data_IF_424292929828
#
_entry.id   IF_424292929828
#
_cell.length_a   1.000
_cell.length_b   1.000
_cell.length_c   1.000
_cell.angle_alpha   90.00
_cell.angle_beta   90.00
_cell.angle_gamma   90.00
#
_symmetry.space_group_name_H-M   'P 1'
#
loop_
_entity.id
_entity.type
_entity.pdbx_description
1 polymer ?
#
# COMPACT_ATOMS: atom_id res chain seq x y z
N UNK A 1 18.03 20.19 22.47
CA UNK A 1 18.14 18.94 21.22
C UNK A 1 18.71 17.69 21.12
N UNK A 2 18.25 16.30 21.42
CA UNK A 2 19.15 15.08 21.49
C UNK A 2 19.29 14.51 20.10
N UNK A 3 20.14 14.15 19.86
CA UNK A 3 20.39 13.42 18.14
C UNK A 3 19.29 12.71 18.04
N UNK A 4 18.57 11.99 18.51
CA UNK A 4 17.02 11.22 18.46
C UNK A 4 15.94 11.99 18.11
N UNK A 5 16.10 13.09 18.54
CA UNK A 5 14.85 14.29 17.74
C UNK A 5 15.06 14.77 16.57
N UNK A 6 16.28 14.91 16.13
CA UNK A 6 16.93 15.39 14.85
C UNK A 6 16.61 14.17 13.76
N UNK A 7 16.52 12.45 14.26
CA UNK A 7 16.46 12.14 13.44
C UNK A 7 14.70 11.68 13.28
N UNK A 8 13.58 12.54 13.33
CA UNK A 8 12.60 13.02 12.68
C UNK A 8 12.90 13.54 11.42
N UNK A 9 13.75 13.50 10.78
CA UNK A 9 13.79 14.32 9.12
C UNK A 9 12.37 13.68 8.51
N UNK A 10 11.41 15.01 8.82
CA UNK A 10 10.34 15.13 7.78
C UNK A 10 9.97 14.39 6.75
N UNK A 11 9.53 13.02 6.89
CA UNK A 11 10.16 11.66 5.82
C UNK A 11 8.64 12.27 4.85
N UNK A 12 9.20 12.88 3.52
CA UNK A 12 7.97 12.69 2.51
C UNK A 12 7.64 11.47 1.78
N UNK A 13 6.39 11.76 1.63
CA UNK A 13 5.37 10.44 1.04
C UNK A 13 6.25 10.78 -0.78
N UNK A 14 6.65 9.81 -1.09
CA UNK A 14 6.93 9.62 -2.61
C UNK A 14 6.24 8.10 -2.93
N UNK A 15 6.21 8.16 -4.17
CA UNK A 15 5.97 7.07 -5.51
C UNK A 15 7.16 6.67 -6.51
N UNK A 16 7.68 5.97 -5.72
CA UNK A 16 9.19 5.52 -6.96
C UNK A 16 9.05 4.07 -6.78
N UNK A 17 9.29 4.07 -8.29
CA UNK A 17 9.92 2.19 -8.64
C UNK A 17 11.26 2.11 -8.26
N UNK A 18 11.24 1.09 -7.00
CA UNK A 18 12.92 0.73 -6.70
C UNK A 18 13.46 -0.50 -7.43
N UNK A 19 14.70 -0.53 -7.34
CA UNK A 19 15.25 -1.77 -7.80
C UNK A 19 16.33 -1.87 -6.26
N UNK A 20 16.06 -3.34 -6.11
CA UNK A 20 16.89 -3.75 -4.99
C UNK A 20 17.84 -4.93 -5.30
N UNK A 21 19.13 -4.76 -5.06
CA UNK A 21 20.00 -5.72 -5.53
C UNK A 21 20.21 -6.05 -7.34
N UNK A 22 19.80 -7.01 -8.01
CA UNK A 22 20.13 -6.86 -9.48
C UNK A 22 18.77 -7.57 -9.76
N UNK A 23 17.94 -8.37 -9.04
CA UNK A 23 16.85 -9.07 -9.52
C UNK A 23 15.49 -8.20 -8.24
N UNK A 24 15.69 -7.93 -7.42
CA UNK A 24 14.78 -7.40 -6.51
C UNK A 24 13.97 -6.20 -6.97
N UNK A 25 12.87 -5.45 -6.83
CA UNK A 25 12.08 -4.85 -6.92
C UNK A 25 11.37 -4.35 -5.64
N UNK A 26 10.49 -3.11 -5.73
CA UNK A 26 9.51 -3.36 -4.74
C UNK A 26 9.24 -1.07 -4.95
N UNK A 27 8.17 -1.09 -4.20
CA UNK A 27 8.01 0.54 -4.43
C UNK A 27 7.97 1.38 -2.84
N UNK A 28 9.00 2.52 -3.56
CA UNK A 28 9.41 3.72 -2.26
C UNK A 28 8.11 4.37 -1.91
N UNK A 29 7.93 4.56 -0.92
CA UNK A 29 6.63 5.00 -0.05
C UNK A 29 6.73 6.26 0.58
N UNK A 30 7.64 6.45 1.48
CA UNK A 30 8.45 7.34 2.07
C UNK A 30 9.66 7.77 2.19
N UNK A 31 10.60 8.67 2.26
CA UNK A 31 11.89 9.11 1.98
C UNK A 31 12.43 10.12 3.13
N UNK A 32 13.67 10.35 3.61
CA UNK A 32 14.44 11.01 4.09
C UNK A 32 15.88 11.35 3.10
N UNK A 33 16.47 11.79 3.67
CA UNK A 33 18.16 12.15 3.12
C UNK A 33 18.77 10.93 3.95
N UNK A 34 18.09 10.44 4.49
CA UNK A 34 18.93 9.23 5.95
C UNK A 34 18.77 8.17 5.15
N UNK A 35 17.17 7.91 4.21
CA UNK A 35 16.40 6.13 3.96
C UNK A 35 15.62 6.88 3.74
N UNK A 36 14.70 5.22 3.05
CA UNK A 36 13.64 5.24 2.56
C UNK A 36 12.81 4.09 3.18
N UNK A 37 11.13 4.08 2.99
CA UNK A 37 10.64 2.66 3.07
C UNK A 37 9.91 1.95 1.82
N UNK A 38 10.71 0.92 1.69
CA UNK A 38 10.38 0.01 0.34
C UNK A 38 9.46 -0.77 0.59
N UNK A 39 8.29 -1.03 0.18
CA UNK A 39 7.24 -1.97 0.12
C UNK A 39 8.08 -3.38 -1.46
N UNK A 40 7.80 -4.22 -0.45
CA UNK A 40 8.07 -5.75 -1.65
C UNK A 40 7.58 -6.69 -1.46
N UNK A 41 7.27 -7.56 -2.27
CA UNK A 41 6.12 -8.51 -2.05
C UNK A 41 7.77 -10.04 -1.84
N UNK A 42 9.37 -9.63 -1.95
CA UNK A 42 10.17 -10.30 -1.77
C UNK A 42 11.10 -10.65 -0.19
N UNK A 43 11.38 -11.66 0.01
CA UNK A 43 11.80 -11.82 1.55
C UNK A 43 13.39 -11.07 1.69
N UNK A 44 13.91 -10.64 2.76
CA UNK A 44 15.00 -9.87 2.79
C UNK A 44 15.32 -10.14 4.48
N UNK A 45 16.62 -9.92 4.67
CA UNK A 45 16.93 -9.94 6.19
C UNK A 45 17.31 -8.59 6.85
N UNK A 46 16.89 -8.81 8.19
CA UNK A 46 17.26 -7.36 8.94
C UNK A 46 18.53 -7.45 9.07
N UNK A 47 19.04 -6.05 8.62
CA UNK A 47 20.35 -6.05 9.25
C UNK A 47 21.11 -6.25 7.98
N UNK A 48 20.57 -6.75 6.53
CA UNK A 48 21.42 -7.70 5.45
C UNK A 48 21.61 -5.75 4.69
N UNK A 49 22.33 -6.04 4.29
CA UNK A 49 23.13 -4.92 2.83
C UNK A 49 22.48 -5.29 1.65
N UNK A 50 21.88 -4.36 1.72
CA UNK A 50 21.49 -4.26 0.02
C UNK A 50 22.18 -2.70 -1.22
N UNK A 51 21.53 -3.19 -2.36
CA UNK A 51 21.93 -2.05 -3.24
C UNK A 51 20.61 -1.45 -3.39
N UNK A 52 20.60 -0.04 -3.44
CA UNK A 52 19.14 0.67 -3.76
C UNK A 52 19.54 1.34 -4.40
N UNK A 53 18.41 1.06 -6.19
CA UNK A 53 18.15 2.03 -7.15
C UNK A 53 17.01 2.53 -7.59
N UNK A 54 17.16 3.65 -7.93
CA UNK A 54 15.77 4.51 -8.45
C UNK A 54 15.98 5.61 -8.82
N UNK A 55 14.66 6.01 -9.60
CA UNK A 55 15.03 7.18 -10.95
C UNK A 55 14.38 8.10 -10.22
N UNK A 56 15.45 9.77 -10.86
CA UNK A 56 14.60 10.67 -10.71
C UNK A 56 15.35 11.65 -11.24
N UNK A 57 14.63 12.32 -12.45
CA UNK A 57 14.84 12.91 -13.33
C UNK A 57 15.71 12.64 -14.66
N UNK A 58 15.12 11.23 -15.10
CA UNK A 58 16.15 10.84 -15.82
C UNK A 58 17.76 9.84 -15.02
N UNK A 59 17.86 10.47 -14.04
CA UNK A 59 19.19 10.08 -13.37
C UNK A 59 19.16 8.94 -12.71
N UNK A 60 19.55 7.78 -12.14
CA UNK A 60 19.83 6.50 -11.77
C UNK A 60 20.74 7.14 -10.59
N UNK A 61 20.10 7.05 -9.68
CA UNK A 61 20.63 6.68 -8.27
C UNK A 61 20.49 5.71 -7.76
N UNK A 62 21.45 5.65 -7.59
CA UNK A 62 22.16 4.01 -7.02
C UNK A 62 22.88 4.04 -5.58
N UNK A 63 22.88 3.46 -4.49
CA UNK A 63 23.21 3.61 -3.20
C UNK A 63 23.14 2.70 -2.61
N UNK A 64 24.51 2.12 -1.53
CA UNK A 64 24.13 1.03 -0.65
C UNK A 64 23.14 1.45 0.60
N UNK A 65 22.65 -0.06 0.80
CA UNK A 65 21.54 0.34 2.31
C UNK A 65 21.52 -0.73 3.21
N UNK A 66 21.25 -0.06 4.80
CA UNK A 66 21.50 -1.46 5.29
C UNK A 66 19.71 -1.68 5.89
N UNK A 67 18.97 -3.01 5.73
CA UNK A 67 17.40 -3.40 6.00
C UNK A 67 17.65 -2.79 7.18
N UNK A 68 16.51 -2.19 7.77
CA UNK A 68 15.88 -2.05 9.28
C UNK A 68 14.49 -1.76 9.29
N UNK A 69 14.23 -1.97 10.29
CA UNK A 69 12.57 -2.19 10.12
C UNK A 69 11.63 -2.88 9.36
N UNK A 70 12.43 -4.56 9.71
CA UNK A 70 11.66 -5.49 8.81
C UNK A 70 9.79 -5.44 9.24
N UNK A 71 9.11 -5.68 7.36
CA UNK A 71 8.18 -5.58 8.16
C UNK A 71 7.16 -7.18 7.18
N UNK A 72 7.67 -8.35 7.63
CA UNK A 72 7.24 -9.89 6.79
C UNK A 72 5.95 -9.47 5.89
N UNK A 73 6.61 -9.83 4.96
CA UNK A 73 5.69 -9.54 3.70
C UNK A 73 4.68 -7.89 3.27
N UNK A 74 5.86 -7.01 3.74
CA UNK A 74 5.14 -6.16 3.29
C UNK A 74 6.13 -5.31 2.63
N UNK A 75 7.25 -5.55 3.41
CA UNK A 75 8.57 -4.72 3.46
C UNK A 75 9.49 -4.22 3.96
N UNK A 76 10.60 -2.99 3.92
CA UNK A 76 11.27 -2.61 4.92
C UNK A 76 11.73 -1.01 4.59
N UNK A 77 12.22 -0.57 6.25
CA UNK A 77 13.40 0.42 5.89
C UNK A 77 14.06 0.03 5.37
N UNK A 78 14.89 1.10 4.66
CA UNK A 78 16.18 0.97 4.39
C UNK A 78 17.42 2.22 4.62
N UNK A 79 18.32 2.40 5.22
CA UNK A 79 18.92 3.14 5.58
C UNK A 79 20.00 3.70 5.17
N UNK A 80 20.25 4.11 4.41
CA UNK A 80 21.14 5.06 2.90
C UNK A 80 23.17 4.39 3.58
N UNK A 81 23.48 4.46 3.35
CA UNK A 81 25.07 4.05 3.57
C UNK A 81 25.55 5.04 3.01
N UNK A 82 26.66 5.74 3.75
CA UNK A 82 27.86 6.70 3.15
C UNK A 82 27.20 7.31 1.63
N UNK A 83 26.17 7.73 1.43
CA UNK A 83 25.73 8.38 0.55
C UNK A 83 26.90 9.54 -0.21
N UNK A 84 27.24 9.86 -1.67
CA UNK A 84 28.25 10.34 -2.12
C UNK A 84 27.61 12.39 -1.84
N UNK A 85 28.57 13.17 -1.96
CA UNK A 85 27.80 14.31 -1.89
C UNK A 85 26.80 14.46 -3.27
N UNK A 86 27.22 14.16 -4.10
CA UNK A 86 26.21 13.84 -5.42
C UNK A 86 24.86 13.85 -5.54
N UNK A 87 25.10 12.18 -4.64
CA UNK A 87 24.33 11.56 -4.09
C UNK A 87 22.97 12.55 -3.22
N UNK A 88 23.52 12.79 -2.50
CA UNK A 88 22.94 14.13 -1.01
C UNK A 88 22.25 15.15 -1.82
N UNK A 89 22.85 15.62 -2.45
CA UNK A 89 22.05 16.55 -3.55
C UNK A 89 21.00 16.48 -3.72
N UNK A 90 21.38 15.04 -4.94
CA UNK A 90 20.29 14.94 -5.69
C UNK A 90 19.11 14.20 -4.83
N UNK A 91 19.20 13.34 -3.64
CA UNK A 91 17.89 12.83 -2.62
C UNK A 91 17.60 13.99 -1.97
N UNK A 92 18.00 15.80 -1.92
CA UNK A 92 17.42 16.98 -1.65
C UNK A 92 16.71 17.30 -2.18
N UNK A 93 16.62 17.15 -3.69
CA UNK A 93 15.90 17.35 -5.11
C UNK A 93 14.26 16.97 -4.85
N UNK A 94 14.92 15.59 -4.80
CA UNK A 94 13.67 14.72 -4.66
C UNK A 94 12.82 15.28 -3.85
N UNK A 95 13.31 15.21 -2.87
CA UNK A 95 12.56 15.42 -1.00
C UNK A 95 11.84 16.99 -1.63
N UNK A 96 12.03 17.87 -1.51
CA UNK A 96 12.22 18.96 -2.14
C UNK A 96 10.47 19.17 -3.44
N UNK A 97 10.98 18.25 -4.35
CA UNK A 97 10.04 18.42 -5.38
C UNK A 97 8.94 17.51 -4.60
N UNK A 98 9.07 16.51 -3.99
CA UNK A 98 7.66 15.65 -3.80
C UNK A 98 7.14 16.42 -2.44
N UNK A 99 7.97 17.39 -1.73
CA UNK A 99 7.16 17.96 -0.71
C UNK A 99 6.80 19.13 -1.10
N UNK A 100 6.79 19.96 -2.55
CA UNK A 100 6.42 20.62 -2.86
C UNK A 100 5.26 20.38 -4.05
N UNK A 101 4.99 19.32 -4.28
CA UNK A 101 3.74 18.63 -5.03
C UNK A 101 2.83 17.95 -4.09
N UNK A 102 3.05 18.01 -2.34
CA UNK A 102 1.94 18.07 -1.35
C UNK A 102 1.04 18.93 -1.44
N UNK A 103 0.11 19.15 -2.48
CA UNK A 103 -0.99 19.72 -2.46
C UNK A 103 -1.99 18.15 -1.93
N UNK A 104 -1.76 17.15 -1.83
CA UNK A 104 -2.34 16.13 -1.64
C UNK A 104 -3.74 15.52 -1.76
N UNK A 105 -4.78 14.93 -2.39
CA UNK A 105 -5.68 15.51 -2.40
C UNK A 105 -6.27 14.95 -0.80
N UNK A 106 -7.38 15.02 -0.12
CA UNK A 106 -7.22 14.51 0.91
C UNK A 106 -7.20 12.87 0.81
N UNK A 107 -6.69 12.22 1.52
CA UNK A 107 -6.20 10.91 2.31
C UNK A 107 -7.56 9.87 1.84
N UNK A 108 -7.60 9.16 0.70
CA UNK A 108 -8.68 8.16 0.34
C UNK A 108 -8.44 7.21 1.19
N UNK A 109 -10.18 6.54 1.90
CA UNK A 109 -10.44 5.69 2.61
C UNK A 109 -10.47 4.66 1.78
N UNK A 110 -9.72 3.79 1.89
CA UNK A 110 -10.52 2.06 1.59
C UNK A 110 -10.70 1.47 2.55
N UNK A 111 -12.07 0.71 2.43
CA UNK A 111 -12.33 0.00 3.47
C UNK A 111 -12.29 -1.41 2.82
N UNK A 112 -11.95 -2.83 4.09
CA UNK A 112 -10.95 -3.76 4.11
C UNK A 112 -11.99 -4.75 5.19
N UNK A 113 -12.57 -5.18 4.19
CA UNK A 113 -13.40 -6.68 4.61
C UNK A 113 -13.22 -8.13 4.71
N UNK A 114 -12.32 -8.19 5.83
CA UNK A 114 -12.19 -9.83 5.92
C UNK A 114 -11.82 -10.29 7.88
N UNK A 115 -12.96 -11.46 7.82
CA UNK A 115 -13.02 -12.09 8.72
C UNK A 115 -11.80 -12.18 9.46
N UNK A 116 -10.93 -12.89 9.14
CA UNK A 116 -9.73 -13.08 9.63
C UNK A 116 -8.35 -12.23 9.98
N UNK A 117 -8.79 -11.33 11.27
CA UNK A 117 -7.88 -10.23 12.02
C UNK A 117 -6.30 -10.27 11.35
N UNK A 118 -5.61 -11.64 11.02
CA UNK A 118 -4.56 -11.36 11.22
C UNK A 118 -4.10 -11.50 9.45
N UNK A 119 -4.81 -11.75 8.67
CA UNK A 119 -4.96 -11.37 7.24
C UNK A 119 -5.77 -9.98 6.76
N UNK A 120 -6.48 -9.30 7.49
CA UNK A 120 -6.89 -8.22 7.42
C UNK A 120 -5.70 -6.88 8.26
N UNK A 121 -5.14 -7.19 8.70
CA UNK A 121 -3.91 -6.46 8.94
C UNK A 121 -2.89 -6.16 8.76
N UNK A 122 -2.29 -7.25 8.18
CA UNK A 122 -1.13 -7.37 6.40
C UNK A 122 -1.48 -6.33 5.36
N UNK A 123 -2.97 -6.29 4.98
CA UNK A 123 -3.29 -5.98 3.67
C UNK A 123 -3.58 -4.38 3.99
N UNK A 124 -4.40 -4.08 5.38
CA UNK A 124 -4.56 -2.82 6.04
C UNK A 124 -3.06 -2.16 6.40
N UNK A 125 -1.95 -2.74 6.87
CA UNK A 125 -0.38 -2.17 6.58
C UNK A 125 -0.23 -2.04 5.56
N UNK A 126 0.15 -2.78 4.50
CA UNK A 126 0.33 -2.41 3.24
C UNK A 126 -0.41 -1.02 2.73
N UNK A 127 -1.56 -0.98 2.25
CA UNK A 127 -2.46 0.16 1.84
C UNK A 127 -1.99 1.38 2.82
N UNK A 128 -1.87 1.10 4.20
CA UNK A 128 -1.59 2.48 4.48
C UNK A 128 -0.02 2.96 4.93
N UNK A 129 0.50 1.78 4.61
CA UNK A 129 1.84 2.11 3.91
C UNK A 129 2.53 3.11 2.95
N UNK A 130 1.35 2.83 2.00
CA UNK A 130 1.04 3.49 0.74
C UNK A 130 0.37 4.64 0.88
N UNK A 131 0.45 4.92 2.00
CA UNK A 131 -0.85 6.60 1.96
C UNK A 131 -2.35 6.79 2.34
N UNK A 132 -2.89 5.62 1.77
CA UNK A 132 -4.04 5.15 2.06
C UNK A 132 -4.54 5.30 3.43
N UNK A 133 -6.11 5.21 4.06
CA UNK A 133 -6.68 5.77 5.18
C UNK A 133 -7.44 4.08 5.37
N UNK A 134 -7.01 3.38 5.74
CA UNK A 134 -8.09 2.48 5.85
C UNK A 134 -8.82 2.18 7.07
N UNK A 135 -9.97 1.42 6.80
CA UNK A 135 -11.43 1.10 7.41
C UNK A 135 -11.63 0.02 7.74
N UNK A 136 -11.28 -0.82 8.71
CA UNK A 136 -11.34 -2.65 8.79
C UNK A 136 -12.79 -3.10 9.58
N UNK A 137 -13.67 -3.46 8.59
CA UNK A 137 -14.45 -4.68 9.13
C UNK A 137 -14.09 -6.04 8.95
N UNK A 138 -14.89 -6.49 9.69
CA UNK A 138 -14.44 -8.32 9.98
C UNK A 138 -15.79 -8.87 9.61
N UNK A 139 -16.85 -8.30 9.20
CA UNK A 139 -18.19 -8.49 8.51
C UNK A 139 -19.00 -7.65 7.97
N UNK A 140 -19.90 -8.20 7.06
CA UNK A 140 -20.57 -7.52 6.33
C UNK A 140 -21.51 -6.68 7.04
N UNK A 141 -22.09 -6.86 8.19
CA UNK A 141 -22.73 -6.08 8.91
C UNK A 141 -21.75 -4.39 9.24
N UNK A 142 -20.78 -4.39 9.89
CA UNK A 142 -19.77 -3.79 10.35
C UNK A 142 -18.98 -2.82 9.10
N UNK A 143 -19.19 -3.73 8.07
CA UNK A 143 -18.78 -3.23 6.78
C UNK A 143 -19.88 -1.80 6.29
N UNK A 144 -20.85 -2.39 6.62
CA UNK A 144 -22.15 -1.31 6.15
C UNK A 144 -22.47 -0.32 6.82
N UNK A 145 -22.42 -0.36 8.69
CA UNK A 145 -22.07 0.35 9.70
C UNK A 145 -21.00 1.37 9.35
N UNK A 146 -20.13 1.28 8.78
CA UNK A 146 -19.23 2.22 8.70
C UNK A 146 -19.35 3.08 7.72
N UNK A 147 -19.83 2.46 6.50
CA UNK A 147 -19.87 3.26 5.10
C UNK A 147 -21.32 4.40 5.64
N UNK A 148 -21.76 4.31 6.60
CA UNK A 148 -23.31 5.25 6.93
C UNK A 148 -22.23 6.61 7.52
N UNK A 149 -20.98 6.30 7.97
CA UNK A 149 -20.78 6.90 8.84
C UNK A 149 -19.28 7.78 9.00
N UNK A 150 -18.95 6.86 7.74
CA UNK A 150 -17.35 7.30 6.89
C UNK A 150 -16.96 7.00 5.65
N UNK A 151 -17.59 7.51 4.34
CA UNK A 151 -17.47 7.31 3.19
C UNK A 151 -15.61 6.58 3.17
N UNK A 152 -15.83 5.78 1.85
CA UNK A 152 -14.43 5.23 1.83
C UNK A 152 -14.64 5.24 -0.59
N UNK A 153 -13.82 5.64 -0.77
CA UNK A 153 -13.75 5.31 -2.16
C UNK A 153 -13.63 3.95 -2.95
N UNK A 154 -12.65 2.90 -2.06
CA UNK A 154 -12.77 1.75 -2.56
C UNK A 154 -13.65 0.73 -1.14
N UNK A 155 -14.13 -0.24 -1.65
CA UNK A 155 -14.31 -1.52 -1.06
C UNK A 155 -13.23 -2.35 -1.25
N UNK A 156 -12.65 -3.12 -0.48
CA UNK A 156 -11.67 -4.40 -0.61
C UNK A 156 -12.40 -5.60 0.41
N UNK A 157 -12.68 -6.69 -0.28
CA UNK A 157 -13.62 -7.30 0.44
C UNK A 157 -13.51 -8.82 -0.03
N UNK A 158 -13.31 -9.93 1.21
CA UNK A 158 -13.21 -11.67 0.77
C UNK A 158 -14.63 -11.76 0.55
N UNK A 159 -15.06 -12.05 -0.69
CA UNK A 159 -16.31 -13.07 -0.74
C UNK A 159 -16.63 -13.97 0.39
N UNK A 160 -16.11 -14.98 0.51
CA UNK A 160 -16.21 -16.22 1.62
C UNK A 160 -16.01 -15.65 2.97
N UNK A 161 -16.11 -14.40 3.68
CA UNK A 161 -16.84 -14.20 4.59
C UNK A 161 -18.59 -14.46 4.87
N UNK A 162 -18.71 -14.55 5.88
CA UNK A 162 -20.13 -14.51 5.80
C UNK A 162 -21.27 -13.75 5.37
N UNK A 163 -22.03 -14.30 4.66
CA UNK A 163 -22.58 -13.28 3.70
C UNK A 163 -21.67 -12.22 2.46
N UNK A 164 -20.36 -12.67 2.72
CA UNK A 164 -19.67 -11.58 1.83
C UNK A 164 -19.95 -11.43 0.55
N UNK A 165 -20.71 -12.33 -0.50
CA UNK A 165 -20.95 -12.22 -1.85
C UNK A 165 -22.61 -11.44 -1.68
N UNK A 166 -22.96 -11.56 -0.88
CA UNK A 166 -24.08 -10.12 -0.81
C UNK A 166 -23.73 -8.60 -0.61
N UNK A 167 -22.57 -8.60 0.23
CA UNK A 167 -22.01 -6.97 0.65
C UNK A 167 -22.17 -6.35 -0.27
N UNK A 168 -22.16 -6.58 -1.60
CA UNK A 168 -22.32 -5.31 -2.65
C UNK A 168 -23.42 -4.71 -2.87
N UNK A 169 -24.51 -6.11 -2.80
CA UNK A 169 -25.71 -5.56 -2.83
C UNK A 169 -26.78 -4.69 -1.94
N UNK A 170 -25.89 -5.16 -0.50
CA UNK A 170 -25.94 -3.71 0.85
C UNK A 170 -25.61 -2.65 0.57
N UNK A 171 -24.45 -2.69 0.21
CA UNK A 171 -23.44 -1.44 -0.12
C UNK A 171 -24.59 -0.04 -1.26
N UNK A 172 -24.74 -0.94 -2.36
CA UNK A 172 -25.80 -0.56 -3.37
C UNK A 172 -26.92 0.19 -2.90
N UNK A 173 -27.43 -0.68 -2.16
CA UNK A 173 -28.59 0.21 -1.10
C UNK A 173 -28.43 1.55 -0.32
N UNK A 174 -27.17 1.79 -0.38
CA UNK A 174 -27.19 2.91 0.27
C UNK A 174 -26.60 4.25 -0.81
N UNK A 175 -27.46 5.55 -0.96
CA UNK A 175 -27.47 6.22 -2.15
C UNK A 175 -25.86 6.19 -2.14
N UNK A 176 -25.18 7.30 -0.94
CA UNK A 176 -24.12 7.70 -1.15
C UNK A 176 -23.03 6.90 -1.50
N UNK A 177 -23.30 5.62 -1.52
CA UNK A 177 -22.20 4.45 -1.63
C UNK A 177 -21.82 4.41 -3.39
N UNK A 178 -22.85 4.39 -3.76
CA UNK A 178 -22.65 4.32 -5.76
C UNK A 178 -21.69 4.12 -6.59
N UNK A 179 -20.68 5.05 -5.93
CA UNK A 179 -19.48 5.73 -6.89
C UNK A 179 -18.15 4.90 -6.65
N UNK A 180 -18.23 4.44 -5.05
CA UNK A 180 -17.46 3.16 -4.21
C UNK A 180 -17.08 2.19 -5.54
N UNK A 181 -15.40 1.85 -5.35
CA UNK A 181 -14.74 0.99 -6.55
C UNK A 181 -15.00 -0.56 -5.39
N UNK A 182 -15.65 -1.42 -5.95
CA UNK A 182 -15.65 -2.80 -5.34
C UNK A 182 -14.32 -3.43 -6.16
N UNK A 183 -13.35 -4.03 -5.54
CA UNK A 183 -12.26 -4.92 -5.47
C UNK A 183 -12.50 -6.37 -4.38
N UNK A 184 -12.22 -7.28 -5.19
CA UNK A 184 -12.42 -8.90 -4.55
C UNK A 184 -11.19 -8.84 -3.83
N UNK A 185 -10.95 -9.55 -2.83
CA UNK A 185 -9.93 -10.35 -2.28
C UNK A 185 -9.88 -11.53 -1.64
N UNK A 186 -9.56 -12.52 -2.61
CA UNK A 186 -10.62 -13.45 -2.63
C UNK A 186 -9.81 -15.00 -2.03
N UNK A 187 -9.61 -15.24 -0.62
CA UNK A 187 -9.21 -16.61 -0.02
C UNK A 187 -9.22 -18.06 -1.09
N UNK A 188 -10.08 -18.26 -1.84
CA UNK A 188 -10.07 -18.84 -2.71
C UNK A 188 -10.90 -18.68 -3.88
N UNK A 189 -10.31 -19.68 -5.30
CA UNK A 189 -10.92 -19.52 -6.39
C UNK A 189 -12.43 -19.05 -6.40
N UNK A 190 -12.98 -18.16 -6.88
CA UNK A 190 -14.26 -17.91 -7.33
C UNK A 190 -14.76 -18.45 -8.47
N UNK A 191 -15.97 -19.22 -7.91
CA UNK A 191 -16.57 -19.98 -9.03
C UNK A 191 -17.18 -18.98 -10.00
N UNK A 192 -16.99 -19.36 -11.35
CA UNK A 192 -18.10 -18.40 -12.70
C UNK A 192 -19.27 -17.99 -12.28
N UNK A 193 -20.15 -19.19 -12.18
CA UNK A 193 -21.61 -19.18 -11.49
C UNK A 193 -21.93 -17.66 -10.26
N UNK A 194 -20.95 -17.42 -9.34
CA UNK A 194 -21.09 -16.84 -8.40
C UNK A 194 -20.46 -15.48 -9.01
N UNK A 195 -19.12 -15.84 -9.57
CA UNK A 195 -18.62 -14.16 -9.91
C UNK A 195 -20.10 -13.34 -10.72
N UNK A 196 -20.30 -14.31 -11.69
CA UNK A 196 -21.98 -13.65 -13.04
C UNK A 196 -22.87 -13.19 -11.89
N UNK A 197 -23.24 -13.84 -10.97
CA UNK A 197 -24.30 -13.49 -10.09
C UNK A 197 -24.20 -12.35 -8.74
N UNK A 198 -23.07 -12.49 -8.56
CA UNK A 198 -22.78 -11.51 -7.25
C UNK A 198 -21.97 -10.47 -7.37
N UNK A 199 -20.89 -10.07 -8.51
CA UNK A 199 -19.50 -9.34 -8.97
C UNK A 199 -19.30 -9.12 -10.13
N UNK A 200 -20.15 -9.02 -10.50
CA UNK A 200 -20.30 -8.50 -12.26
C UNK A 200 -19.46 -6.80 -12.12
N UNK A 201 -20.11 -6.11 -11.14
CA UNK A 201 -19.62 -4.85 -11.03
C UNK A 201 -18.33 -5.09 -10.32
N UNK A 202 -17.87 -5.88 -9.89
CA UNK A 202 -16.02 -5.73 -9.31
C UNK A 202 -15.10 -5.18 -10.41
N UNK A 203 -14.57 -4.07 -10.00
CA UNK A 203 -13.43 -3.98 -11.39
C UNK A 203 -12.05 -4.63 -11.32
N UNK A 204 -11.41 -5.41 -9.93
CA UNK A 204 -10.62 -6.27 -10.08
C UNK A 204 -10.91 -7.20 -9.16
N UNK A 205 -9.92 -8.62 -9.23
CA UNK A 205 -9.87 -9.76 -8.54
C UNK A 205 -8.62 -10.66 -7.67
N UNK A 206 -7.93 -10.21 -6.39
CA UNK A 206 -6.82 -10.46 -6.44
C UNK A 206 -7.29 -12.33 -5.70
N UNK A 207 -6.07 -12.82 -5.68
CA UNK A 207 -6.27 -14.10 -5.28
C UNK A 207 -5.08 -14.39 -3.90
N UNK A 208 -5.26 -14.43 -2.86
CA UNK A 208 -4.61 -14.46 -1.76
C UNK A 208 -3.50 -14.83 -1.65
N UNK A 209 -4.20 -16.20 -1.63
CA UNK A 209 -2.88 -17.27 -2.14
C UNK A 209 -1.73 -17.49 -3.30
N UNK A 210 -1.97 -16.71 -4.33
CA UNK A 210 -1.36 -17.33 -5.16
C UNK A 210 -0.57 -15.41 -5.40
N UNK A 211 -0.58 -14.51 -4.62
CA UNK A 211 -0.40 -12.82 -4.99
C UNK A 211 0.27 -12.65 -3.17
N UNK A 212 1.04 -11.83 -3.08
CA UNK A 212 1.87 -11.24 -2.36
C UNK A 212 0.93 -9.92 -2.14
N UNK A 213 0.71 -9.65 -0.55
CA UNK A 213 -0.18 -8.29 -0.06
C UNK A 213 0.50 -7.23 -0.88
N UNK A 214 1.14 -6.68 -1.68
CA UNK A 214 1.86 -5.47 -2.38
C UNK A 214 0.77 -5.32 -3.70
N UNK A 215 0.45 -6.78 -4.21
CA UNK A 215 -0.48 -6.83 -5.48
C UNK A 215 -1.70 -5.73 -5.05
N UNK A 216 -1.96 -6.03 -3.85
CA UNK A 216 -3.54 -5.87 -3.82
C UNK A 216 -2.97 -3.77 -3.68
N UNK A 217 -2.01 -3.39 -3.08
CA UNK A 217 -1.69 -2.28 -3.18
C UNK A 217 -1.34 -1.55 -4.64
N UNK A 218 -0.95 -2.48 -5.45
CA UNK A 218 -0.75 -2.14 -6.91
C UNK A 218 -2.75 -1.61 -7.86
N UNK A 219 -3.43 -3.10 -7.27
CA UNK A 219 -4.54 -2.82 -7.80
C UNK A 219 -5.28 -1.99 -7.01
N UNK A 220 -5.13 -1.06 -5.85
CA UNK A 220 -5.79 -0.12 -5.23
C UNK A 220 -5.30 1.21 -6.05
N UNK A 221 -4.16 1.26 -6.19
CA UNK A 221 -3.13 2.43 -6.92
C UNK A 221 -3.88 2.72 -8.48
N UNK A 222 -3.70 1.39 -9.22
CA UNK A 222 -4.62 1.75 -10.64
C UNK A 222 -5.84 2.14 -10.41
N UNK A 223 -6.95 1.85 -9.50
CA UNK A 223 -8.20 2.63 -9.47
C UNK A 223 -8.13 3.51 -8.74
N UNK A 224 -7.58 4.08 -8.14
CA UNK A 224 -7.49 5.19 -7.20
C UNK A 224 -6.36 5.92 -6.77
N UNK A 225 -5.66 6.41 -7.66
CA UNK A 225 -4.34 6.70 -7.92
C UNK A 225 -4.18 8.42 -6.73
N UNK A 226 -3.36 7.90 -5.45
CA UNK A 226 -3.05 9.62 -5.04
C UNK A 226 -1.97 10.69 -5.39
#
# INVERSE_FOLDING_TARGET
MTETEKRKQQRVRIKKDVRINKDGSGRGTCMSESGMYVLTGQDYQENGQVMISFSFDRKLLSMPGIIRHFDADVGFGVMFVNPTDEQRALLRQVIDAESSAEKLPARANVLLVDDNATKRKKYAKVLLKSGYVVLEADNDVQAVELLKTRPAQVVVFDPFIQNGFHLLSKIKMLPECRTIIPIVLASKAVPEDKKRMYLSAVKDVLLKMTSPPLRLQQIVEKHLPL
#
